data_IF_452946700572
#
_entry.id   IF_452946700572
#
_cell.length_a   1.000
_cell.length_b   1.000
_cell.length_c   1.000
_cell.angle_alpha   90.00
_cell.angle_beta   90.00
_cell.angle_gamma   90.00
#
_symmetry.space_group_name_H-M   'P 1'
#
loop_
_entity.id
_entity.type
_entity.pdbx_description
1 polymer ?
#
# COMPACT_ATOMS: atom_id res chain seq x y z
N UNK A 1 -3.14 18.88 16.86
CA UNK A 1 -3.63 17.55 16.16
C UNK A 1 -3.93 18.36 14.35
N UNK A 2 -2.51 17.51 13.66
CA UNK A 2 -2.52 17.80 12.92
C UNK A 2 -3.41 16.00 12.15
N UNK A 3 -4.06 16.86 10.92
CA UNK A 3 -5.16 16.55 9.99
C UNK A 3 -4.03 15.60 9.52
N UNK A 4 -4.21 14.28 9.20
CA UNK A 4 -3.45 13.19 8.14
C UNK A 4 -3.62 14.02 6.50
N UNK A 5 -3.12 14.64 6.03
CA UNK A 5 -3.53 15.32 4.89
C UNK A 5 -3.26 14.18 3.73
N UNK A 6 -3.84 14.20 2.99
CA UNK A 6 -4.01 13.24 2.02
C UNK A 6 -2.61 13.51 1.03
N UNK A 7 -2.04 12.60 0.81
CA UNK A 7 -1.16 13.23 -0.66
C UNK A 7 -1.23 12.61 -2.27
N UNK A 8 -1.59 13.67 -2.91
CA UNK A 8 -1.86 13.88 -4.20
C UNK A 8 -0.61 13.58 -5.16
N UNK A 9 -0.50 12.56 -6.23
CA UNK A 9 0.77 12.33 -6.90
C UNK A 9 0.47 11.92 -8.40
N UNK A 10 0.66 12.60 -9.24
CA UNK A 10 0.05 12.54 -10.36
C UNK A 10 -1.28 12.51 -10.85
N UNK A 11 -2.16 13.51 -10.41
CA UNK A 11 -3.31 13.32 -10.59
C UNK A 11 -4.50 11.93 -10.23
N UNK A 12 -3.57 11.05 -10.09
CA UNK A 12 -3.85 9.55 -10.10
C UNK A 12 -3.72 8.79 -8.64
N UNK A 13 -2.93 9.15 -8.21
CA UNK A 13 -2.52 8.48 -6.56
C UNK A 13 -2.99 9.03 -5.61
N UNK A 14 -3.67 8.73 -4.40
CA UNK A 14 -3.97 9.27 -3.21
C UNK A 14 -3.24 8.47 -1.93
N UNK A 15 -2.16 9.02 -1.05
CA UNK A 15 -1.74 8.23 -0.16
C UNK A 15 -2.83 8.82 1.14
N UNK A 16 -3.07 7.96 1.89
CA UNK A 16 -3.49 8.30 3.28
C UNK A 16 -2.82 7.69 4.47
N UNK A 17 -1.70 8.31 4.41
CA UNK A 17 -0.97 7.87 5.74
C UNK A 17 -1.16 7.28 6.98
N UNK A 18 -2.22 8.36 7.06
CA UNK A 18 -2.69 7.81 8.57
C UNK A 18 -3.56 7.05 8.90
N UNK A 19 -4.22 6.71 7.52
CA UNK A 19 -5.32 4.97 7.60
C UNK A 19 -4.29 4.27 6.61
N UNK A 20 -3.04 4.05 6.62
CA UNK A 20 -2.56 3.28 5.62
C UNK A 20 -3.24 2.53 4.27
N UNK A 21 -3.89 3.88 3.92
CA UNK A 21 -4.61 3.06 2.87
C UNK A 21 -3.75 3.84 1.29
N UNK A 22 -3.87 3.32 -0.25
CA UNK A 22 -3.90 3.70 -0.93
C UNK A 22 -4.83 3.76 -2.10
N UNK A 23 -5.44 4.78 -2.82
CA UNK A 23 -6.43 5.21 -3.54
C UNK A 23 -5.15 4.94 -5.11
N UNK A 24 -5.79 4.66 -6.14
CA UNK A 24 -5.63 4.95 -7.50
C UNK A 24 -6.01 4.58 -8.35
N UNK A 25 -6.54 5.53 -9.48
CA UNK A 25 -7.21 6.08 -10.24
C UNK A 25 -6.09 5.93 -11.88
N UNK A 26 -6.50 5.57 -12.70
CA UNK A 26 -5.89 5.80 -13.52
C UNK A 26 -6.74 5.33 -14.71
N UNK A 27 -6.29 6.49 -15.75
CA UNK A 27 -7.24 6.90 -16.97
C UNK A 27 -8.84 7.08 -16.41
N UNK A 28 -8.98 7.78 -15.38
CA UNK A 28 -10.41 8.00 -14.81
C UNK A 28 -10.97 6.73 -14.32
N UNK A 29 -10.31 5.71 -14.12
CA UNK A 29 -10.79 4.50 -13.82
C UNK A 29 -10.36 4.58 -12.17
N UNK A 30 -10.98 4.50 -11.11
CA UNK A 30 -10.70 3.45 -9.75
C UNK A 30 -10.07 1.99 -10.13
N UNK A 31 -8.53 1.91 -9.96
CA UNK A 31 -8.64 0.36 -10.12
C UNK A 31 -7.91 0.30 -8.29
N UNK A 32 -7.84 0.47 -7.39
CA UNK A 32 -7.76 0.65 -6.02
C UNK A 32 -8.40 2.01 -5.41
N UNK A 33 -9.22 1.33 -4.38
CA UNK A 33 -9.97 2.26 -3.30
C UNK A 33 -9.46 1.58 -1.75
N UNK A 34 -9.20 2.63 -1.30
CA UNK A 34 -9.06 2.21 0.23
C UNK A 34 -8.32 0.86 0.74
N UNK A 35 -7.25 1.11 -0.24
CA UNK A 35 -6.57 -1.01 -0.36
C UNK A 35 -5.65 -0.15 0.60
N UNK A 36 -4.88 -1.76 1.39
CA UNK A 36 -3.97 -2.18 2.26
C UNK A 36 -3.56 -3.38 2.14
N UNK A 37 -2.29 -3.63 2.81
CA UNK A 37 -1.16 -4.59 2.64
C UNK A 37 -1.24 -4.90 4.01
N UNK A 38 -1.42 -6.41 4.66
CA UNK A 38 -0.84 -7.26 5.63
C UNK A 38 -0.27 -8.36 5.75
N UNK A 39 0.85 -8.63 6.44
CA UNK A 39 2.06 -9.89 6.39
C UNK A 39 1.53 -10.24 7.86
N UNK A 40 1.18 -11.50 7.65
CA UNK A 40 1.61 -12.53 8.89
C UNK A 40 2.86 -13.54 9.06
N UNK A 41 3.78 -13.37 10.32
CA UNK A 41 4.51 -14.08 9.98
C UNK A 41 4.99 -14.59 11.79
N UNK A 42 6.36 -15.17 11.50
CA UNK A 42 6.44 -16.03 13.33
C UNK A 42 8.07 -15.61 13.46
N UNK A 43 8.25 -15.14 14.45
CA UNK A 43 9.84 -15.39 15.03
C UNK A 43 10.12 -15.75 16.72
N UNK A 44 11.11 -16.78 16.52
CA UNK A 44 10.89 -17.79 17.26
C UNK A 44 9.69 -18.67 17.46
N UNK A 45 8.99 -18.58 16.49
CA UNK A 45 7.92 -19.61 16.18
C UNK A 45 6.60 -18.90 17.03
N UNK A 46 6.94 -17.66 17.70
CA UNK A 46 5.61 -17.13 17.67
C UNK A 46 5.05 -16.07 16.53
N UNK A 47 3.73 -16.18 16.26
CA UNK A 47 3.09 -15.84 15.21
C UNK A 47 2.53 -14.22 15.79
N UNK A 48 2.97 -13.37 14.44
CA UNK A 48 2.67 -11.92 14.46
C UNK A 48 2.04 -11.43 13.22
N UNK A 49 1.32 -10.43 13.22
CA UNK A 49 0.88 -10.19 12.27
C UNK A 49 1.27 -8.22 12.04
N UNK A 50 1.41 -7.51 10.66
CA UNK A 50 2.31 -6.39 10.17
C UNK A 50 1.13 -5.64 9.50
N UNK A 51 -0.38 -4.62 9.67
CA UNK A 51 -0.59 -4.50 8.98
C UNK A 51 0.13 -2.82 8.76
N UNK A 52 -0.10 -2.16 7.26
CA UNK A 52 -0.11 -1.26 6.82
C UNK A 52 -1.38 0.54 7.66
N UNK A 53 -2.56 -0.11 8.10
CA UNK A 53 -3.33 0.11 8.41
C UNK A 53 -3.20 0.39 10.48
N UNK A 54 -2.20 -0.55 10.79
CA UNK A 54 -1.90 0.10 12.50
C UNK A 54 -1.34 0.82 12.99
N UNK A 55 -1.25 1.63 12.15
CA UNK A 55 -0.29 2.51 12.74
C UNK A 55 0.36 3.71 12.19
N UNK A 56 0.65 4.62 12.20
CA UNK A 56 1.27 6.04 10.87
C UNK A 56 2.25 5.30 10.38
N UNK A 57 1.69 5.67 8.78
CA UNK A 57 3.08 4.51 7.83
C UNK A 57 3.72 5.93 7.66
N UNK A 58 5.28 5.61 7.08
CA UNK A 58 6.47 5.92 6.93
C UNK A 58 5.90 5.73 4.88
N UNK A 59 5.68 7.00 4.21
CA UNK A 59 5.95 7.04 2.78
C UNK A 59 7.51 7.78 2.46
N UNK A 60 7.29 7.33 0.62
CA UNK A 60 8.38 7.60 -0.02
C UNK A 60 7.64 8.20 -1.27
N UNK A 61 8.48 9.05 -1.66
CA UNK A 61 8.08 10.06 -3.05
C UNK A 61 9.48 9.75 -4.03
N UNK A 62 9.52 8.67 -5.35
CA UNK A 62 10.79 9.24 -5.76
C UNK A 62 10.13 9.66 -7.49
N UNK A 63 10.52 9.87 -8.45
CA UNK A 63 9.93 10.50 -9.71
C UNK A 63 9.04 9.60 -10.31
N UNK A 64 8.65 8.20 -9.91
CA UNK A 64 7.76 7.67 -10.56
C UNK A 64 7.62 6.17 -9.43
N UNK A 65 8.09 6.20 -8.57
CA UNK A 65 8.12 5.17 -7.27
C UNK A 65 7.42 6.07 -6.50
N UNK A 66 6.23 5.23 -5.62
CA UNK A 66 6.02 5.54 -4.63
C UNK A 66 6.24 4.38 -3.39
N UNK A 67 6.14 4.94 -2.25
CA UNK A 67 5.86 3.69 -1.26
C UNK A 67 5.35 4.15 0.31
N UNK A 68 4.72 3.21 0.86
CA UNK A 68 4.21 3.47 2.07
C UNK A 68 4.62 1.79 2.80
N UNK A 69 5.33 2.22 4.10
CA UNK A 69 5.85 1.16 4.82
C UNK A 69 5.46 1.60 6.47
N UNK A 70 5.23 0.52 7.05
CA UNK A 70 5.08 -0.06 8.35
C UNK A 70 6.28 -1.28 8.92
N UNK A 71 7.02 -0.88 9.80
CA UNK A 71 7.95 -1.82 10.87
C UNK A 71 7.40 -1.94 12.20
N UNK A 72 7.51 -2.96 12.90
CA UNK A 72 7.48 -3.24 14.25
C UNK A 72 8.92 -3.60 14.91
N UNK A 73 9.86 -3.32 14.19
CA UNK A 73 11.55 -3.60 14.63
C UNK A 73 11.50 -5.27 14.15
N UNK A 74 10.58 -5.92 13.76
CA UNK A 74 11.65 -7.33 13.34
C UNK A 74 11.36 -6.83 11.70
N UNK A 75 9.88 -7.04 11.18
CA UNK A 75 9.57 -6.90 9.59
C UNK A 75 9.12 -5.43 9.42
N UNK A 76 9.74 -4.89 8.49
CA UNK A 76 9.12 -3.83 7.50
C UNK A 76 8.71 -4.34 6.30
N UNK A 77 7.07 -3.89 5.91
CA UNK A 77 6.09 -4.78 5.74
C UNK A 77 6.34 -2.91 4.31
N UNK A 78 6.04 -3.13 3.08
CA UNK A 78 6.49 -1.82 2.52
C UNK A 78 5.65 -2.27 1.14
N UNK A 79 4.51 -1.17 0.79
CA UNK A 79 4.15 -1.64 -0.98
C UNK A 79 4.45 -0.41 -1.47
N UNK A 80 4.93 -0.88 -2.02
CA UNK A 80 5.25 0.30 -3.66
C UNK A 80 4.48 0.05 -4.67
N UNK A 81 4.32 1.23 -5.07
CA UNK A 81 3.65 1.38 -6.86
C UNK A 81 4.55 2.47 -7.46
N UNK A 82 5.03 2.15 -8.48
CA UNK A 82 5.87 2.36 -9.62
C UNK A 82 4.74 3.10 -11.14
N UNK A 83 4.46 4.19 -11.02
CA UNK A 83 3.86 4.90 -12.18
C UNK A 83 4.26 5.39 -12.76
N UNK A 84 4.59 4.68 -14.41
CA UNK A 84 5.16 5.55 -15.49
C UNK A 84 4.47 6.22 -16.59
N UNK A 85 5.47 7.11 -16.78
CA UNK A 85 4.05 8.19 -17.62
C UNK A 85 4.35 7.58 -19.31
N UNK A 86 3.35 7.74 -19.93
CA UNK A 86 3.08 7.53 -21.03
C UNK A 86 4.37 7.37 -22.25
N UNK A 87 5.24 7.39 -23.15
CA UNK A 87 4.44 6.16 -23.82
C UNK A 87 4.68 4.76 -23.16
N UNK A 88 5.22 4.69 -22.34
CA UNK A 88 4.94 3.19 -21.23
C UNK A 88 4.46 2.68 -20.92
N UNK A 89 3.46 3.68 -19.86
CA UNK A 89 2.06 3.48 -19.84
C UNK A 89 2.00 2.55 -18.45
N UNK A 90 3.34 2.40 -17.92
CA UNK A 90 3.12 0.48 -16.85
C UNK A 90 3.09 0.83 -15.34
N UNK A 91 1.56 0.31 -14.87
CA UNK A 91 1.77 0.17 -13.34
C UNK A 91 2.42 -0.57 -13.23
N UNK A 92 3.21 -0.62 -11.93
CA UNK A 92 3.73 -2.01 -11.11
C UNK A 92 3.31 -1.66 -10.22
N UNK A 93 2.60 -2.71 -8.87
CA UNK A 93 2.41 -2.79 -7.91
C UNK A 93 2.99 -3.82 -6.85
N UNK A 94 3.65 -4.15 -6.15
CA UNK A 94 4.23 -5.27 -5.13
C UNK A 94 4.29 -4.76 -4.06
N UNK A 95 4.41 -5.80 -2.62
CA UNK A 95 4.89 -5.94 -1.66
C UNK A 95 5.94 -6.41 -1.15
N UNK A 96 6.66 -5.54 -0.41
CA UNK A 96 8.04 -6.29 -0.47
C UNK A 96 7.95 -6.35 1.47
N UNK A 97 8.38 -7.46 2.08
CA UNK A 97 8.86 -7.73 3.10
C UNK A 97 10.09 -7.87 3.78
N UNK A 98 10.91 -7.28 4.87
CA UNK A 98 11.76 -6.93 4.70
C UNK A 98 12.56 -7.38 6.31
N UNK A 99 13.12 -8.11 6.45
CA UNK A 99 13.58 -8.57 8.04
C UNK A 99 14.77 -7.53 8.44
N UNK A 100 13.88 -6.56 9.27
CA UNK A 100 14.93 -5.94 9.62
C UNK A 100 15.18 -5.89 11.35
N UNK A 101 14.94 -7.24 12.01
CA UNK A 101 15.58 -7.51 13.38
C UNK A 101 16.56 -7.97 12.98
N UNK A 102 17.10 -8.60 14.57
CA UNK A 102 18.26 -9.56 14.38
C UNK A 102 17.73 -10.93 13.98
N UNK A 103 16.65 -11.64 14.25
CA UNK A 103 15.79 -13.43 14.81
C UNK A 103 15.41 -13.50 12.96
N UNK A 104 15.60 -14.97 12.52
CA UNK A 104 15.20 -15.30 11.97
C UNK A 104 13.24 -15.61 11.73
N UNK A 105 13.36 -14.85 10.29
CA UNK A 105 11.56 -15.01 10.37
C UNK A 105 10.91 -15.87 9.29
N UNK A 106 10.31 -16.26 9.87
CA UNK A 106 9.21 -17.21 8.82
C UNK A 106 7.81 -16.18 8.30
N UNK A 107 7.79 -15.96 6.93
CA UNK A 107 6.76 -15.28 6.45
C UNK A 107 5.50 -16.78 6.10
N UNK A 108 4.20 -16.36 6.70
CA UNK A 108 3.71 -17.28 6.15
C UNK A 108 2.44 -16.49 5.36
N UNK A 109 2.23 -15.37 5.54
CA UNK A 109 1.11 -15.05 4.22
C UNK A 109 1.44 -13.46 3.85
N UNK A 110 1.22 -13.10 2.96
CA UNK A 110 1.05 -11.69 2.54
C UNK A 110 0.26 -11.38 1.24
N UNK A 111 -0.54 -10.12 2.00
CA UNK A 111 -1.76 -10.02 1.12
C UNK A 111 -2.17 -8.39 1.27
N UNK A 112 -2.82 -8.24 -0.15
CA UNK A 112 -3.69 -6.86 -0.71
C UNK A 112 -4.94 -7.47 0.30
N UNK A 113 -5.58 -6.27 1.18
CA UNK A 113 -6.91 -5.77 1.54
C UNK A 113 -7.36 -4.92 0.78
N UNK A 114 -8.75 -4.56 0.33
CA UNK A 114 -10.18 -3.67 0.10
C UNK A 114 -10.34 -3.26 1.00
N UNK A 115 -10.30 -2.24 0.82
CA UNK A 115 -11.53 -0.58 1.56
C UNK A 115 -12.65 -1.20 0.48
N UNK A 116 -13.98 -1.57 1.69
CA UNK A 116 -15.30 -2.00 0.63
C UNK A 116 -15.91 -1.32 -0.19
N UNK A 117 -16.61 -2.13 -0.94
CA UNK A 117 -17.46 -1.59 -2.29
C UNK A 117 -16.98 -0.85 -2.89
N UNK A 118 -16.41 -1.80 -4.62
CA UNK A 118 -16.59 -0.76 -5.52
C UNK A 118 -17.67 -0.87 -5.91
N UNK A 119 -18.34 0.43 -6.04
CA UNK A 119 -19.23 1.46 -7.39
C UNK A 119 -18.75 0.79 -8.90
N UNK A 120 -19.19 -0.11 -9.35
CA UNK A 120 -18.84 0.13 -10.74
C UNK A 120 -19.85 1.15 -10.72
N UNK A 121 -19.40 1.92 -11.66
CA UNK A 121 -20.32 3.10 -12.31
C UNK A 121 -21.23 2.03 -13.59
N UNK A 122 -22.64 2.94 -13.47
CA UNK A 122 -23.14 2.09 -14.81
C UNK A 122 -22.87 2.35 -15.84
N UNK A 123 -22.63 1.39 -16.68
CA UNK A 123 -22.57 1.42 -18.26
C UNK A 123 -23.39 2.45 -18.58
N UNK A 124 -22.86 3.45 -19.62
CA UNK A 124 -23.44 4.70 -20.26
C UNK A 124 -24.69 4.06 -20.86
N UNK A 125 -25.65 4.52 -20.81
CA UNK A 125 -26.99 4.29 -21.26
C UNK A 125 -26.91 4.37 -22.91
N UNK A 126 -27.19 3.43 -23.59
CA UNK A 126 -27.09 3.58 -25.62
C UNK A 126 -28.47 4.36 -25.90
#
# INVERSE_FOLDING_TARGET
>A
MTEGSEIFIRERLILNPAEGTIEFVYRARPVLSGATAEATYRVEGLARRLSLRDGPVAYGIAQDLVSLSHSDGQVQLTWNILARPEPEGQLSLWLEVVNVGAEPVQVDELRVLRGSTVELGAPPNE
#
